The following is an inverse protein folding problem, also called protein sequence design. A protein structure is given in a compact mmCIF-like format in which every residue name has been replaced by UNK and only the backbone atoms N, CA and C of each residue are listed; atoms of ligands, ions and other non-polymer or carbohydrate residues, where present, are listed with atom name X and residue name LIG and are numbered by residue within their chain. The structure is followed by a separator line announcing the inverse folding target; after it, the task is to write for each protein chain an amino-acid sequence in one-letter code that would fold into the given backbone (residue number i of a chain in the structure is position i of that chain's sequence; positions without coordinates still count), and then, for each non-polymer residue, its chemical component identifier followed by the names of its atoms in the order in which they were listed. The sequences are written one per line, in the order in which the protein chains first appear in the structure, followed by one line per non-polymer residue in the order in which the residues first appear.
data_IF_246407092558
#
_entry.id   IF_246407092558
#
_cell.length_a   1.000
_cell.length_b   1.000
_cell.length_c   1.000
_cell.angle_alpha   90.00
_cell.angle_beta   90.00
_cell.angle_gamma   90.00
#
_symmetry.space_group_name_H-M   'P 1'
#
loop_
_entity.id
_entity.type
_entity.pdbx_description
1 polymer ?
#
# COMPACT_ATOMS: atom_id res chain seq x y z
N UNK A 1 3.07 9.18 -8.36
CA UNK A 1 3.45 8.85 -7.34
C UNK A 1 2.31 7.79 -6.49
N UNK A 2 3.06 7.28 -5.98
CA UNK A 2 1.94 6.42 -5.16
C UNK A 2 1.79 6.68 -3.91
N UNK A 3 0.80 7.38 -3.41
CA UNK A 3 0.81 7.79 -1.58
C UNK A 3 -0.78 7.48 -1.75
N UNK A 4 -1.05 6.02 -1.07
CA UNK A 4 -2.54 5.78 -0.67
C UNK A 4 -2.28 6.10 0.80
N UNK A 5 -3.63 6.99 0.81
CA UNK A 5 -4.47 7.21 1.62
C UNK A 5 -6.01 6.48 1.78
N UNK A 6 -6.47 5.61 2.18
CA UNK A 6 -7.70 5.14 2.36
C UNK A 6 -7.83 5.32 3.93
N UNK A 7 -8.29 6.73 3.98
CA UNK A 7 -9.16 6.70 5.28
C UNK A 7 -10.22 6.17 5.40
N UNK A 8 -10.68 4.91 5.98
CA UNK A 8 -12.45 4.52 5.98
C UNK A 8 -12.92 5.64 7.10
N UNK A 9 -13.51 6.40 6.35
CA UNK A 9 -14.65 7.05 7.03
C UNK A 9 -16.32 6.43 6.72
N UNK A 10 -16.54 6.92 8.05
CA UNK A 10 -17.88 5.70 7.75
C UNK A 10 -19.37 6.41 6.94
N UNK A 11 -19.72 5.64 6.07
CA UNK A 11 -21.01 6.22 5.62
C UNK A 11 -22.07 6.69 6.46
N UNK A 12 -21.90 8.08 6.67
CA UNK A 12 -23.24 8.65 7.39
C UNK A 12 -24.19 8.71 5.64
N UNK A 13 -25.46 8.42 5.19
CA UNK A 13 -26.14 8.81 4.39
C UNK A 13 -26.94 10.39 4.57
N UNK A 14 -26.35 11.59 4.03
CA UNK A 14 -27.12 12.57 3.39
C UNK A 14 -27.93 12.64 2.38
N UNK A 15 -29.16 12.21 2.47
CA UNK A 15 -30.57 12.69 1.43
C UNK A 15 -30.35 14.02 1.63
N UNK A 16 -29.80 14.57 0.76
CA UNK A 16 -29.86 16.55 0.13
C UNK A 16 -29.73 16.78 -1.20
N UNK A 17 -30.96 17.24 -2.02
CA UNK A 17 -31.11 17.38 -2.94
C UNK A 17 -30.13 19.12 -2.89
N UNK A 18 -29.27 18.74 -3.66
CA UNK A 18 -28.18 19.84 -3.72
C UNK A 18 -27.83 20.47 -4.96
N UNK A 19 -27.86 21.05 -6.08
CA UNK A 19 -27.15 21.46 -7.02
C UNK A 19 -25.82 22.35 -7.34
N UNK A 20 -25.00 20.86 -6.85
CA UNK A 20 -23.83 20.91 -7.40
C UNK A 20 -23.28 20.49 -8.52
N UNK A 21 -22.75 21.24 -9.59
CA UNK A 21 -22.81 20.51 -10.82
C UNK A 21 -21.15 19.70 -11.00
N UNK A 22 -21.59 18.84 -11.17
CA UNK A 22 -20.02 17.79 -11.26
C UNK A 22 -19.03 18.00 -11.72
N UNK A 23 -18.33 18.23 -11.26
CA UNK A 23 -16.86 19.19 -11.70
C UNK A 23 -16.38 18.01 -13.01
N UNK A 24 -16.61 16.55 -13.02
CA UNK A 24 -16.14 16.13 -13.93
C UNK A 24 -17.97 15.00 -14.03
N UNK A 25 -18.27 14.07 -14.96
CA UNK A 25 -19.57 13.41 -15.06
C UNK A 25 -18.73 12.29 -14.04
N UNK A 26 -19.84 11.73 -13.25
CA UNK A 26 -19.88 10.66 -12.49
C UNK A 26 -19.14 11.14 -11.05
N UNK A 27 -18.21 11.92 -10.49
CA UNK A 27 -17.58 12.44 -9.42
C UNK A 27 -18.44 13.65 -9.11
N UNK A 28 -18.43 13.71 -7.44
CA UNK A 28 -18.27 14.37 -7.03
C UNK A 28 -17.80 14.71 -5.77
N UNK A 29 -17.63 15.68 -5.70
CA UNK A 29 -16.36 16.68 -4.23
C UNK A 29 -17.04 15.77 -2.97
N UNK A 30 -15.78 15.40 -2.35
CA UNK A 30 -16.08 15.20 -0.50
C UNK A 30 -16.52 16.42 0.04
N UNK A 31 -17.24 16.87 1.07
CA UNK A 31 -17.49 17.61 1.94
C UNK A 31 -15.86 17.60 2.80
N UNK A 32 -15.55 18.77 3.01
CA UNK A 32 -14.41 19.28 4.09
C UNK A 32 -14.64 18.44 4.97
N UNK A 33 -13.21 17.67 5.83
CA UNK A 33 -13.89 17.03 7.08
C UNK A 33 -12.74 18.38 8.41
N UNK A 34 -12.43 19.12 7.55
CA UNK A 34 -11.88 20.32 8.17
C UNK A 34 -11.83 22.01 7.77
N UNK A 35 -11.53 22.51 8.52
CA UNK A 35 -10.36 24.37 8.03
C UNK A 35 -9.34 23.88 7.43
N UNK A 36 -8.60 23.07 7.85
CA UNK A 36 -7.35 22.60 6.94
C UNK A 36 -7.38 21.61 5.67
N UNK A 37 -8.62 21.47 5.00
CA UNK A 37 -8.83 21.03 3.83
C UNK A 37 -8.73 22.08 2.79
N UNK A 38 -7.65 22.88 3.21
CA UNK A 38 -7.22 24.18 2.07
C UNK A 38 -6.77 23.28 0.68
N UNK A 39 -7.55 23.69 0.10
CA UNK A 39 -7.10 22.61 -1.67
C UNK A 39 -5.37 23.23 -1.62
N UNK A 40 -4.50 22.14 -1.78
CA UNK A 40 -3.33 22.13 -2.38
C UNK A 40 -3.18 22.87 -3.74
N UNK A 41 -2.12 24.16 -3.42
CA UNK A 41 -1.95 24.64 -4.52
C UNK A 41 -0.53 24.20 -5.14
N UNK A 42 -0.70 23.41 -6.40
CA UNK A 42 0.22 23.31 -7.13
C UNK A 42 0.66 24.05 -8.11
N UNK A 43 2.13 25.15 -8.77
CA UNK A 43 2.03 25.64 -9.44
C UNK A 43 2.55 25.09 -10.95
N UNK A 44 1.57 25.02 -11.89
CA UNK A 44 1.54 24.67 -12.98
C UNK A 44 2.82 25.46 -14.11
N UNK A 45 2.97 25.27 -15.44
CA UNK A 45 3.46 25.79 -16.29
C UNK A 45 2.68 26.98 -16.83
N UNK A 46 3.23 27.91 -17.41
CA UNK A 46 2.36 29.54 -17.84
C UNK A 46 2.12 29.97 -16.84
N UNK A 47 2.49 29.73 -15.86
CA UNK A 47 1.59 30.10 -14.31
C UNK A 47 -0.03 29.66 -13.56
N UNK A 48 -0.51 28.44 -14.56
CA UNK A 48 -1.42 27.55 -13.76
C UNK A 48 -1.23 27.64 -12.69
N UNK A 49 -2.40 27.67 -12.03
CA UNK A 49 -2.28 27.03 -10.86
C UNK A 49 -3.35 25.79 -10.60
N UNK A 50 -2.68 24.66 -9.89
CA UNK A 50 -3.71 23.61 -9.57
C UNK A 50 -4.06 23.79 -8.45
N UNK A 51 -5.47 23.08 -7.65
CA UNK A 51 -5.81 23.02 -6.69
C UNK A 51 -6.01 21.38 -6.79
N UNK A 52 -5.68 20.58 -5.66
CA UNK A 52 -5.99 19.06 -5.36
C UNK A 52 -7.29 18.76 -3.98
N UNK A 53 -8.48 18.48 -5.08
CA UNK A 53 -9.62 18.48 -3.90
C UNK A 53 -10.03 16.89 -3.92
N UNK A 54 -10.14 16.08 -2.53
CA UNK A 54 -10.80 14.76 -2.44
C UNK A 54 -12.38 14.89 -3.00
N UNK A 55 -12.33 13.82 -3.68
CA UNK A 55 -13.93 13.02 -4.52
C UNK A 55 -14.01 11.80 -4.04
N UNK A 56 -15.69 11.65 -4.75
CA UNK A 56 -15.82 10.64 -4.79
C UNK A 56 -16.37 9.80 -5.91
N UNK A 57 -16.19 9.11 -6.29
CA UNK A 57 -17.02 8.35 -7.70
C UNK A 57 -18.11 8.11 -7.50
N UNK A 58 -19.36 7.84 -8.09
CA UNK A 58 -20.77 7.44 -7.96
C UNK A 58 -20.73 6.08 -8.04
N UNK A 59 -20.25 4.91 -8.97
CA UNK A 59 -20.10 3.82 -9.50
C UNK A 59 -18.77 3.43 -9.94
N UNK A 60 -18.61 2.72 -9.34
CA UNK A 60 -18.59 1.91 -7.57
C UNK A 60 -18.11 3.35 -7.07
N UNK A 61 -18.86 3.39 -5.63
CA UNK A 61 -18.54 4.38 -4.56
C UNK A 61 -17.01 4.54 -4.50
N UNK A 62 -16.23 5.02 -4.86
CA UNK A 62 -14.52 4.56 -4.26
C UNK A 62 -13.99 6.52 -4.44
N UNK A 63 -12.98 6.26 -3.76
CA UNK A 63 -12.62 7.70 -3.46
C UNK A 63 -11.33 8.02 -4.28
N UNK A 64 -11.46 9.36 -5.02
CA UNK A 64 -10.64 9.66 -5.86
C UNK A 64 -10.54 11.12 -5.72
N UNK A 65 -9.39 11.46 -6.22
CA UNK A 65 -9.09 13.00 -6.29
C UNK A 65 -8.86 13.64 -7.66
N UNK A 66 -9.67 15.34 -7.14
CA UNK A 66 -9.90 15.75 -8.67
C UNK A 66 -8.74 17.17 -8.68
N UNK A 67 -7.85 17.08 -9.54
CA UNK A 67 -7.25 18.12 -10.14
C UNK A 67 -7.78 19.43 -10.94
N UNK A 68 -7.71 20.35 -10.00
CA UNK A 68 -8.89 21.54 -10.47
C UNK A 68 -7.45 22.59 -11.06
N UNK A 69 -7.68 23.39 -12.54
CA UNK A 69 -6.80 24.31 -13.02
C UNK A 69 -7.76 25.04 -13.14
N UNK A 70 -7.94 26.89 -12.29
CA UNK A 70 -8.92 28.04 -12.67
C UNK A 70 -8.05 28.25 -14.13
N UNK A 71 -8.60 28.71 -15.02
CA UNK A 71 -8.36 29.45 -16.70
C UNK A 71 -8.59 30.92 -16.73
N UNK A 72 -9.24 31.47 -15.52
CA UNK A 72 -10.16 32.74 -16.02
C UNK A 72 -9.01 33.85 -15.22
N UNK A 73 -7.55 33.40 -14.47
CA UNK A 73 -7.27 34.63 -14.13
C UNK A 73 -5.40 34.13 -15.36
N UNK A 74 -5.21 33.02 -15.58
CA UNK A 74 -3.75 33.05 -16.16
C UNK A 74 -4.23 33.16 -17.69
N UNK A 75 -3.22 33.89 -18.68
CA UNK A 75 -3.77 33.94 -20.25
C UNK A 75 -4.16 35.51 -20.28
N UNK A 76 -2.61 36.12 -20.90
CA UNK A 76 -2.90 37.26 -22.22
C UNK A 76 -3.04 36.41 -23.34
N UNK A 77 -4.15 36.74 -24.30
CA UNK A 77 -4.89 35.96 -25.32
C UNK A 77 -4.16 35.53 -26.49
N UNK A 78 -2.27 36.21 -26.25
CA UNK A 78 -1.40 34.92 -27.13
C UNK A 78 -0.71 33.46 -26.36
N UNK A 79 -1.01 33.08 -25.23
CA UNK A 79 -0.79 32.06 -24.63
C UNK A 79 -2.06 30.91 -24.54
N UNK A 80 -2.50 31.21 -24.93
CA UNK A 80 -4.64 30.07 -25.10
C UNK A 80 -4.14 29.05 -25.66
N UNK A 81 -3.85 28.91 -26.93
CA UNK A 81 -3.59 28.24 -27.71
C UNK A 81 -2.47 27.22 -27.77
N UNK A 82 -1.29 27.45 -26.67
CA UNK A 82 -0.02 26.74 -26.20
C UNK A 82 -0.60 25.70 -25.03
N UNK A 83 -1.52 27.09 -24.31
CA UNK A 83 -2.37 26.08 -22.94
C UNK A 83 -3.20 25.55 -23.44
N UNK A 84 -3.71 25.64 -24.61
CA UNK A 84 -4.84 24.25 -24.82
C UNK A 84 -4.34 23.21 -25.56
N UNK A 85 -3.18 23.31 -26.22
CA UNK A 85 -2.30 22.20 -26.90
C UNK A 85 -2.13 21.47 -25.47
N UNK A 86 -0.88 22.11 -24.19
CA UNK A 86 -0.61 21.24 -24.01
C UNK A 86 -1.69 20.47 -22.76
N UNK A 87 -2.73 20.95 -22.22
CA UNK A 87 -3.72 20.46 -21.57
C UNK A 87 -4.03 18.98 -22.46
N UNK A 88 -4.32 18.86 -23.69
CA UNK A 88 -4.86 18.47 -24.57
C UNK A 88 -4.05 17.36 -24.96
N UNK A 89 -2.65 17.57 -25.34
CA UNK A 89 -1.48 16.37 -24.81
C UNK A 89 -1.56 15.63 -23.53
N UNK A 90 -1.45 16.39 -22.34
CA UNK A 90 -1.09 16.00 -21.15
C UNK A 90 -2.99 15.01 -20.91
N UNK A 91 -4.35 15.12 -21.24
CA UNK A 91 -5.59 14.18 -21.50
C UNK A 91 -4.54 12.92 -22.42
N UNK A 92 -4.17 13.44 -23.72
CA UNK A 92 -3.71 12.09 -24.32
C UNK A 92 -2.75 11.20 -23.70
N UNK A 93 -1.63 11.60 -23.09
CA UNK A 93 -0.86 10.93 -22.53
C UNK A 93 -1.38 10.23 -21.60
N UNK A 94 -2.21 11.10 -20.58
CA UNK A 94 -2.75 10.47 -18.83
C UNK A 94 -3.75 9.22 -19.55
N UNK A 95 -4.60 9.09 -20.91
CA UNK A 95 -4.92 8.17 -21.59
C UNK A 95 -4.63 7.17 -21.65
N UNK A 96 -3.31 7.34 -22.65
CA UNK A 96 -2.40 6.26 -22.95
C UNK A 96 -1.54 5.70 -22.31
N UNK A 97 -1.00 6.13 -21.19
CA UNK A 97 0.06 5.71 -20.49
C UNK A 97 -0.45 4.99 -19.38
N UNK A 98 0.41 3.48 -19.31
CA UNK A 98 -0.29 2.64 -18.11
C UNK A 98 1.43 2.24 -17.92
N UNK A 99 1.29 3.03 -16.68
CA UNK A 99 2.12 2.20 -15.85
C UNK A 99 1.81 2.06 -14.45
N UNK A 100 2.34 1.37 -13.84
CA UNK A 100 2.38 1.73 -12.19
C UNK A 100 2.91 2.12 -11.74
N UNK A 101 3.40 3.43 -11.72
CA UNK A 101 3.97 4.58 -10.84
C UNK A 101 3.41 5.97 -11.18
N UNK A 102 2.66 5.73 -12.20
CA UNK A 102 1.84 6.61 -13.08
C UNK A 102 0.63 6.81 -12.54
N UNK A 103 -0.27 7.48 -12.02
CA UNK A 103 -1.53 8.01 -11.74
C UNK A 103 -2.02 7.68 -12.63
N UNK A 104 -3.57 6.67 -12.33
CA UNK A 104 -4.35 6.04 -12.78
C UNK A 104 -5.32 7.16 -13.76
N UNK A 105 -5.47 7.52 -14.95
CA UNK A 105 -6.44 8.16 -15.73
C UNK A 105 -8.11 8.47 -15.44
N UNK A 106 -8.94 8.58 -15.04
CA UNK A 106 -10.41 7.80 -14.59
C UNK A 106 -10.99 9.27 -15.61
N UNK A 107 -10.99 10.27 -15.47
CA UNK A 107 -11.72 10.94 -15.97
C UNK A 107 -10.87 12.65 -16.61
N UNK A 108 -11.60 13.53 -17.12
CA UNK A 108 -11.34 15.28 -17.13
C UNK A 108 -12.71 15.59 -18.31
N UNK A 109 -12.52 16.99 -17.60
CA UNK A 109 -13.26 18.42 -18.38
C UNK A 109 -13.22 18.09 -20.08
N UNK A 110 -14.01 18.19 -21.09
CA UNK A 110 -14.10 17.77 -22.17
C UNK A 110 -13.33 19.22 -23.08
N UNK A 111 -12.25 18.91 -23.76
CA UNK A 111 -12.06 20.49 -24.37
C UNK A 111 -12.52 20.47 -25.75
N UNK A 112 -14.44 20.29 -25.89
CA UNK A 112 -14.62 20.45 -27.47
C UNK A 112 -14.96 21.52 -28.57
N UNK A 113 -14.26 22.62 -27.89
CA UNK A 113 -14.28 23.80 -28.47
C UNK A 113 -12.87 24.87 -28.70
N UNK A 114 -12.87 25.83 -29.59
CA UNK A 114 -11.50 26.64 -29.64
C UNK A 114 -11.52 27.28 -28.32
N UNK A 115 -13.05 27.77 -26.97
CA UNK A 115 -12.43 28.74 -26.06
C UNK A 115 -11.95 27.85 -25.19
N UNK A 116 -10.71 27.99 -24.16
CA UNK A 116 -10.60 27.69 -22.62
C UNK A 116 -11.82 28.03 -21.80
N UNK A 117 -12.25 26.73 -21.33
CA UNK A 117 -13.38 26.96 -20.08
C UNK A 117 -12.65 27.37 -18.95
N UNK A 118 -13.73 27.60 -18.17
CA UNK A 118 -13.16 28.53 -17.16
C UNK A 118 -12.34 27.43 -16.02
N UNK A 119 -12.63 26.23 -16.38
CA UNK A 119 -11.96 25.47 -15.36
C UNK A 119 -11.90 24.35 -16.31
N UNK A 120 -10.81 23.70 -15.78
CA UNK A 120 -10.35 22.56 -16.06
C UNK A 120 -9.81 21.18 -15.24
N UNK A 121 -10.49 20.10 -14.83
CA UNK A 121 -10.56 19.46 -13.94
C UNK A 121 -9.86 17.88 -14.68
N UNK A 122 -9.24 17.07 -13.62
CA UNK A 122 -8.43 15.78 -14.06
C UNK A 122 -8.82 15.19 -12.77
N UNK A 123 -9.62 13.63 -12.65
CA UNK A 123 -10.51 13.00 -11.60
C UNK A 123 -8.58 12.03 -11.90
N UNK A 124 -8.19 11.32 -11.10
CA UNK A 124 -7.58 10.41 -10.84
C UNK A 124 -7.73 9.53 -9.49
N UNK A 125 -7.03 8.10 -9.55
CA UNK A 125 -7.48 7.77 -7.90
C UNK A 125 -6.68 8.31 -6.95
N UNK A 126 -7.27 7.88 -5.78
CA UNK A 126 -6.75 9.22 -4.42
C UNK A 126 -5.40 9.27 -4.13
N UNK A 127 -5.42 10.00 -3.51
CA UNK A 127 -4.06 10.83 -3.97
C UNK A 127 -2.95 11.94 -3.03
N UNK A 128 -2.34 11.72 -2.47
CA UNK A 128 -1.88 13.16 -1.29
C UNK A 128 -0.79 13.01 -1.81
N UNK A 129 -0.68 14.79 -1.83
CA UNK A 129 0.55 15.67 -1.90
C UNK A 129 1.37 14.98 -1.19
N UNK A 130 2.80 14.91 -2.46
CA UNK A 130 4.06 14.37 -1.58
C UNK A 130 4.25 15.63 -0.33
N UNK A 131 4.13 16.86 -0.72
CA UNK A 131 5.01 17.91 0.38
C UNK A 131 4.02 17.72 1.83
N UNK A 132 2.84 17.09 1.64
CA UNK A 132 1.44 17.17 2.72
C UNK A 132 2.31 15.61 3.54
N UNK A 133 2.28 14.62 2.53
CA UNK A 133 2.74 13.40 3.19
C UNK A 133 3.93 13.38 3.89
N UNK A 134 4.94 14.40 3.24
CA UNK A 134 6.24 14.44 4.00
C UNK A 134 6.67 14.82 5.48
N UNK A 135 5.19 16.06 5.44
CA UNK A 135 4.75 16.63 6.53
C UNK A 135 4.45 16.01 7.82
N UNK A 136 3.50 14.97 6.92
CA UNK A 136 2.68 13.60 7.99
C UNK A 136 4.10 12.50 8.48
N UNK A 137 5.17 12.76 7.99
CA UNK A 137 6.09 11.26 8.45
C UNK A 137 7.02 12.13 8.86
N UNK A 138 7.60 12.82 8.61
CA UNK A 138 8.48 13.72 9.06
C UNK A 138 9.19 13.57 10.58
N UNK A 139 8.74 13.19 11.69
CA UNK A 139 9.07 12.30 12.76
C UNK A 139 8.65 11.39 13.11
N UNK A 140 8.50 10.35 11.81
CA UNK A 140 8.66 8.86 11.56
C UNK A 140 9.91 8.61 11.82
N UNK A 141 10.03 7.30 12.30
CA UNK A 141 11.52 6.96 12.48
C UNK A 141 12.12 6.35 11.45
N UNK A 142 11.07 5.56 10.67
CA UNK A 142 11.71 5.17 9.22
C UNK A 142 11.35 6.41 7.85
N UNK A 143 11.94 7.61 8.00
CA UNK A 143 12.00 8.43 6.90
C UNK A 143 12.88 8.08 5.95
N UNK A 144 14.12 7.67 6.43
CA UNK A 144 15.10 7.34 5.29
C UNK A 144 15.04 5.86 4.71
N UNK A 145 13.76 5.22 5.04
CA UNK A 145 13.23 3.91 4.33
C UNK A 145 12.08 4.70 3.60
N UNK A 146 11.14 5.20 4.10
CA UNK A 146 10.24 6.16 2.95
C UNK A 146 10.63 6.40 2.00
N UNK A 147 11.69 7.42 2.21
CA UNK A 147 12.75 8.35 1.33
C UNK A 147 13.12 7.51 0.12
N UNK A 148 13.71 6.59 0.62
CA UNK A 148 15.18 5.61 -0.39
C UNK A 148 13.80 4.82 -1.50
N UNK A 149 12.88 4.45 -1.14
CA UNK A 149 12.25 3.89 -1.41
C UNK A 149 11.23 4.54 -2.48
N UNK A 150 10.45 5.77 -1.98
CA UNK A 150 9.91 6.87 -2.88
C UNK A 150 11.23 7.13 -3.31
N UNK A 151 12.29 7.32 -3.56
CA UNK A 151 12.93 7.55 -4.59
C UNK A 151 13.54 7.18 -6.05
N UNK A 152 13.47 5.62 -5.51
CA UNK A 152 13.71 4.27 -5.68
C UNK A 152 12.59 4.09 -7.06
N UNK A 153 11.52 4.32 -6.57
CA UNK A 153 10.30 4.40 -7.51
C UNK A 153 9.77 5.65 -8.14
N UNK A 154 10.16 6.78 -7.87
CA UNK A 154 10.27 7.69 -9.08
C UNK A 154 11.11 7.76 -10.00
N UNK A 155 11.81 6.91 -10.17
CA UNK A 155 13.15 6.69 -10.80
C UNK A 155 13.05 5.26 -11.93
N UNK A 156 12.57 4.68 -11.62
CA UNK A 156 12.12 3.20 -12.46
C UNK A 156 11.72 3.29 -13.55
N UNK A 157 10.03 4.08 -13.29
CA UNK A 157 9.63 4.33 -14.88
C UNK A 157 10.21 5.27 -15.72
N UNK A 158 11.20 6.16 -15.04
CA UNK A 158 12.29 7.15 -15.72
C UNK A 158 13.22 6.54 -15.80
N UNK A 159 13.81 5.60 -17.01
CA UNK A 159 15.00 5.94 -16.97
C UNK A 159 14.99 6.89 -18.89
N UNK A 160 15.32 8.35 -18.46
CA UNK A 160 15.58 8.80 -19.84
C UNK A 160 16.81 8.28 -20.75
N UNK A 161 16.82 7.77 -21.70
CA UNK A 161 17.85 8.29 -22.79
C UNK A 161 18.78 9.08 -22.03
N UNK A 162 20.21 7.98 -22.40
CA UNK A 162 21.22 8.64 -22.39
C UNK A 162 21.51 9.93 -23.07
N UNK A 163 22.18 10.88 -21.85
CA UNK A 163 21.88 11.98 -22.55
C UNK A 163 21.58 13.14 -21.75
N UNK A 164 20.64 13.22 -21.41
CA UNK A 164 19.40 14.27 -20.97
C UNK A 164 19.85 14.61 -19.87
N UNK A 165 20.89 15.22 -19.61
CA UNK A 165 21.04 16.29 -18.30
C UNK A 165 20.10 16.76 -17.26
N UNK A 166 19.10 17.06 -17.89
CA UNK A 166 17.64 18.10 -17.67
C UNK A 166 17.57 17.24 -16.27
N UNK A 167 16.54 15.87 -16.66
CA UNK A 167 16.08 15.09 -15.52
C UNK A 167 17.05 14.81 -14.09
N UNK A 168 17.98 14.50 -14.57
CA UNK A 168 19.34 14.80 -13.53
C UNK A 168 19.14 15.80 -12.89
N UNK A 169 19.39 17.07 -13.05
CA UNK A 169 19.17 17.98 -12.25
C UNK A 169 17.51 18.62 -11.60
N UNK A 170 16.26 17.97 -12.14
CA UNK A 170 15.51 17.77 -11.46
C UNK A 170 15.11 17.02 -10.75
N UNK A 171 16.32 15.83 -10.72
CA UNK A 171 16.32 14.44 -9.80
C UNK A 171 17.22 15.14 -8.54
N UNK A 172 18.10 16.00 -8.74
CA UNK A 172 18.68 16.75 -7.84
C UNK A 172 17.86 17.53 -6.63
N UNK A 173 16.68 18.90 -7.46
CA UNK A 173 15.89 19.60 -6.84
C UNK A 173 15.13 18.65 -6.04
N UNK A 174 14.55 17.24 -6.50
CA UNK A 174 13.52 16.86 -5.80
C UNK A 174 14.11 15.90 -4.75
N UNK A 175 15.16 15.59 -4.39
CA UNK A 175 16.47 15.32 -3.72
C UNK A 175 16.20 16.48 -2.70
N UNK A 176 16.67 17.30 -2.85
CA UNK A 176 16.39 18.82 -1.87
C UNK A 176 15.53 19.19 -1.35
N UNK A 177 14.26 18.81 -2.00
CA UNK A 177 12.74 19.19 -1.19
C UNK A 177 12.52 18.23 -0.71
N UNK A 178 12.61 16.70 -0.90
CA UNK A 178 12.68 15.59 0.00
C UNK A 178 13.03 16.21 1.69
N UNK A 179 14.06 16.41 1.61
CA UNK A 179 15.05 16.23 2.84
C UNK A 179 15.36 18.02 3.54
N UNK A 180 14.04 18.57 2.96
CA UNK A 180 14.15 20.18 3.30
C UNK A 180 12.66 20.51 3.06
N UNK A 181 11.65 20.16 4.01
CA UNK A 181 10.41 20.56 3.47
C UNK A 181 9.66 21.19 3.84
N UNK A 182 10.66 21.84 4.68
CA UNK A 182 10.13 23.17 5.33
C UNK A 182 11.01 24.15 4.95
N UNK A 183 11.28 24.53 3.42
CA UNK A 183 11.82 25.21 2.81
C UNK A 183 11.55 25.10 1.32
N UNK A 184 11.09 26.03 0.45
CA UNK A 184 10.61 26.40 -0.47
C UNK A 184 12.06 26.75 -1.86
N UNK A 185 12.11 26.06 -2.53
CA UNK A 185 13.59 25.88 -3.61
C UNK A 185 13.12 27.22 -4.46
N UNK A 186 13.92 28.56 -4.14
CA UNK A 186 13.40 29.50 -4.87
C UNK A 186 14.65 29.87 -5.80
N UNK A 187 15.72 29.55 -5.09
CA UNK A 187 16.91 29.95 -5.50
C UNK A 187 18.41 28.86 -6.07
N UNK A 188 18.82 28.59 -6.79
CA UNK A 188 19.83 28.23 -6.91
C UNK A 188 21.10 27.88 -6.22
N UNK A 189 21.19 28.93 -5.25
CA UNK A 189 22.32 28.93 -4.49
C UNK A 189 21.29 27.93 -3.34
N UNK A 190 20.71 27.77 -2.98
CA UNK A 190 20.00 26.61 -1.77
C UNK A 190 20.77 25.30 -2.14
N UNK A 191 20.96 24.87 -3.25
CA UNK A 191 21.18 23.92 -3.57
C UNK A 191 22.44 23.68 -2.94
N UNK A 192 23.15 24.13 -2.71
CA UNK A 192 24.83 24.44 -2.37
C UNK A 192 24.90 24.75 -1.01
N UNK A 193 23.58 25.24 -0.22
CA UNK A 193 23.90 25.78 1.39
C UNK A 193 23.93 24.56 2.03
N UNK A 194 25.38 24.75 3.00
CA UNK A 194 26.05 24.06 4.00
C UNK A 194 24.64 23.31 4.77
N UNK A 195 23.95 24.10 5.07
CA UNK A 195 22.88 24.05 6.09
C UNK A 195 21.20 23.20 5.47
N UNK A 196 21.42 23.02 4.50
CA UNK A 196 20.31 21.97 3.72
C UNK A 196 21.02 20.90 3.30
N UNK A 197 22.30 20.73 2.90
CA UNK A 197 22.83 19.42 2.64
C UNK A 197 23.45 19.24 4.16
N UNK A 198 22.92 19.32 4.90
CA UNK A 198 23.27 18.54 6.43
C UNK A 198 22.28 17.65 6.49
N UNK A 199 21.09 17.73 6.02
CA UNK A 199 20.19 17.43 6.04
C UNK A 199 19.76 16.69 5.31
N UNK A 200 20.41 16.36 4.07
CA UNK A 200 20.67 14.97 2.97
C UNK A 200 21.32 13.89 3.69
N UNK A 201 20.88 12.55 3.86
CA UNK A 201 21.73 11.63 4.29
C UNK A 201 23.03 11.86 3.95
N UNK A 202 23.83 11.65 4.52
CA UNK A 202 25.62 11.28 4.10
C UNK A 202 25.97 10.48 3.26
N UNK A 203 24.97 9.36 2.86
CA UNK A 203 25.12 8.71 1.60
C UNK A 203 25.16 8.78 0.37
N UNK A 204 24.21 9.65 0.19
CA UNK A 204 23.38 9.95 -0.87
C UNK A 204 24.14 11.81 -1.10
N UNK A 205 25.17 12.23 -0.33
CA UNK A 205 25.36 13.62 -0.82
C UNK A 205 26.17 13.81 -1.91
N UNK A 206 27.34 12.52 -1.74
CA UNK A 206 28.09 12.82 -2.74
C UNK A 206 27.04 12.47 -4.00
N UNK A 207 26.79 11.57 -4.36
CA UNK A 207 25.67 11.91 -6.24
C UNK A 207 24.82 12.83 -6.28
N UNK A 208 24.13 12.92 -5.00
CA UNK A 208 23.27 14.56 -5.04
C UNK A 208 24.02 15.53 -5.47
N UNK A 209 25.10 15.98 -5.21
CA UNK A 209 26.66 16.69 -5.78
C UNK A 209 26.53 16.46 -7.34
N UNK A 210 26.81 15.60 -6.99
CA UNK A 210 27.11 15.25 -8.80
C UNK A 210 25.63 15.64 -10.14
N UNK A 211 24.64 14.89 -9.16
CA UNK A 211 23.60 15.81 -10.15
C UNK A 211 23.05 17.05 -10.41
N UNK A 212 23.52 17.85 -9.21
CA UNK A 212 23.07 19.28 -9.68
C UNK A 212 24.53 20.13 -9.68
N UNK A 213 25.79 19.31 -10.18
CA UNK A 213 26.57 20.31 -10.83
C UNK A 213 26.33 20.79 -12.18
N UNK A 214 27.22 22.27 -11.75
CA UNK A 214 27.31 23.14 -13.48
C UNK A 214 28.83 22.66 -14.25
N UNK A 215 28.69 22.05 -15.32
CA UNK A 215 29.79 21.61 -15.57
C UNK A 215 30.89 22.63 -16.41
N UNK A 216 31.75 23.21 -15.54
CA UNK A 216 32.65 24.68 -16.08
C UNK A 216 33.82 24.49 -15.14
N UNK A 217 33.74 23.56 -14.37
CA UNK A 217 35.06 24.20 -13.60
C UNK A 217 36.41 22.62 -14.16
N UNK A 218 36.91 23.16 -15.41
CA UNK A 218 38.10 22.55 -15.51
C UNK A 218 38.88 21.32 -14.25
N UNK A 219 38.24 19.86 -13.95
CA UNK A 219 39.12 18.72 -13.18
C UNK A 219 38.21 18.01 -12.65
N UNK A 220 37.12 18.19 -12.57
CA UNK A 220 36.28 17.58 -11.62
C UNK A 220 35.27 16.45 -12.59
N UNK A 221 34.30 15.30 -11.88
CA UNK A 221 33.69 14.31 -12.70
C UNK A 221 32.20 15.06 -13.61
N UNK A 222 32.16 14.81 -15.21
CA UNK A 222 30.93 15.09 -15.64
C UNK A 222 29.43 14.70 -14.15
N UNK A 223 28.38 15.45 -15.10
CA UNK A 223 27.34 15.11 -14.10
C UNK A 223 26.58 13.88 -14.74
N UNK A 224 26.40 13.16 -13.24
CA UNK A 224 25.65 11.78 -13.22
C UNK A 224 24.31 11.77 -14.00
N UNK A 225 23.84 10.47 -14.80
CA UNK A 225 23.16 10.52 -15.48
C UNK A 225 22.05 9.50 -14.42
N UNK A 226 20.73 9.86 -14.66
CA UNK A 226 19.11 9.11 -13.80
C UNK A 226 20.12 7.65 -13.24
N UNK A 227 20.44 6.79 -15.02
CA UNK A 227 20.51 6.19 -14.38
C UNK A 227 22.25 5.62 -13.77
N UNK A 228 22.96 5.91 -13.92
CA UNK A 228 24.48 6.13 -13.51
C UNK A 228 24.03 5.83 -11.87
N UNK A 229 23.23 7.24 -11.35
CA UNK A 229 22.59 7.43 -10.29
C UNK A 229 21.98 6.03 -9.21
N UNK A 230 21.06 5.72 -9.96
CA UNK A 230 20.47 4.33 -9.40
C UNK A 230 21.26 3.42 -9.15
N UNK A 231 22.30 3.27 -9.97
CA UNK A 231 23.24 2.24 -10.33
C UNK A 231 24.34 2.37 -9.05
N UNK A 232 24.80 3.81 -8.59
CA UNK A 232 25.16 4.14 -7.62
C UNK A 232 24.61 3.94 -6.16
N UNK A 233 23.16 4.48 -6.30
CA UNK A 233 22.69 4.34 -4.98
C UNK A 233 22.27 3.03 -4.27
N UNK A 234 22.14 1.81 -5.14
CA UNK A 234 21.55 0.74 -5.16
C UNK A 234 23.06 -0.29 -4.63
N UNK A 235 24.44 0.37 -4.61
CA UNK A 235 25.72 -0.56 -4.58
C UNK A 235 25.62 -0.61 -3.11
N UNK A 236 25.36 -1.63 -2.47
CA UNK A 236 25.54 -2.37 -1.33
C UNK A 236 27.39 -1.88 -0.99
N UNK A 237 28.49 -1.95 -1.63
CA UNK A 237 29.59 -2.18 -1.32
C UNK A 237 30.11 -0.64 -0.98
N UNK A 238 29.70 -0.23 -2.19
CA UNK A 238 29.88 1.58 -2.06
C UNK A 238 28.66 2.01 -0.72
N UNK A 239 28.28 1.38 -0.11
CA UNK A 239 27.19 2.12 1.21
C UNK A 239 25.97 2.56 0.47
N UNK A 240 25.77 2.67 -0.66
CA UNK A 240 24.82 3.18 -1.71
C UNK A 240 23.46 3.59 -0.76
N UNK A 241 23.04 5.07 -0.58
CA UNK A 241 21.58 4.84 -0.28
C UNK A 241 20.05 4.40 -0.44
N UNK A 242 20.18 3.52 -1.40
CA UNK A 242 19.06 2.58 -1.49
C UNK A 242 19.61 1.51 -1.50
N UNK A 243 20.98 0.53 -0.83
CA UNK A 243 21.69 -0.19 -0.65
C UNK A 243 21.21 -0.74 1.21
N UNK A 244 19.79 -0.72 1.65
CA UNK A 244 19.50 -1.09 2.58
C UNK A 244 18.37 -2.30 2.63
N UNK A 245 17.87 -2.76 3.87
CA UNK A 245 17.26 -4.16 3.78
C UNK A 245 15.32 -3.97 3.34
N UNK A 246 15.15 -2.32 3.72
CA UNK A 246 13.76 -2.25 3.28
C UNK A 246 13.54 -2.31 1.78
N UNK A 247 14.68 -1.58 1.12
CA UNK A 247 14.63 -1.33 -0.72
C UNK A 247 14.60 -2.87 -0.66
N UNK A 248 15.52 -3.50 0.04
CA UNK A 248 16.04 -5.03 -0.87
C UNK A 248 14.46 -6.16 -0.49
N UNK A 249 14.04 -5.88 0.53
CA UNK A 249 12.67 -6.56 0.93
C UNK A 249 11.47 -5.73 -0.10
N UNK A 250 11.38 -5.39 -0.48
CA UNK A 250 10.18 -4.76 -1.59
C UNK A 250 10.82 -5.09 -2.77
N UNK A 251 12.11 -4.79 -3.24
CA UNK A 251 12.66 -5.45 -4.31
C UNK A 251 12.16 -6.63 -4.60
N UNK A 252 12.83 -7.75 -3.49
CA UNK A 252 12.43 -9.32 -3.31
C UNK A 252 11.07 -9.80 -3.70
N UNK A 253 9.99 -8.98 -2.82
CA UNK A 253 8.51 -9.03 -3.11
C UNK A 253 7.68 -8.69 -4.69
N UNK A 254 8.46 -7.70 -4.96
CA UNK A 254 8.24 -7.58 -6.62
C UNK A 254 8.34 -8.49 -7.74
N UNK A 255 9.56 -9.23 -7.11
CA UNK A 255 10.10 -10.20 -7.99
C UNK A 255 9.73 -11.44 -7.45
N UNK A 256 9.19 -11.66 -6.54
CA UNK A 256 8.82 -12.76 -5.39
C UNK A 256 8.33 -13.91 -6.51
N UNK A 257 7.65 -14.06 -7.64
CA UNK A 257 7.10 -15.49 -8.27
C UNK A 257 8.19 -15.15 -9.11
N UNK A 258 9.24 -14.70 -9.60
CA UNK A 258 10.84 -15.46 -10.44
C UNK A 258 11.17 -15.73 -9.16
N UNK A 259 11.45 -16.13 -7.88
CA UNK A 259 12.44 -16.71 -7.34
C UNK A 259 12.04 -18.35 -6.65
N UNK A 260 12.91 -19.17 -6.62
CA UNK A 260 12.86 -20.85 -6.28
C UNK A 260 12.13 -20.61 -5.14
N UNK A 261 11.31 -21.90 -4.38
CA UNK A 261 10.70 -22.27 -3.13
C UNK A 261 12.22 -21.76 -1.93
N UNK A 262 13.07 -22.23 -2.42
CA UNK A 262 13.71 -21.70 -1.09
C UNK A 262 14.18 -20.51 -0.66
N UNK A 263 14.49 -20.10 -1.63
CA UNK A 263 14.56 -18.03 -2.05
C UNK A 263 13.53 -17.63 -1.22
N UNK A 264 12.19 -18.09 -1.16
CA UNK A 264 10.65 -17.66 -1.20
C UNK A 264 10.36 -18.53 0.92
N UNK A 265 10.66 -19.12 0.70
CA UNK A 265 10.83 -19.56 2.59
C UNK A 265 11.75 -19.16 3.07
N UNK A 266 13.09 -18.80 2.75
CA UNK A 266 14.19 -17.90 3.28
C UNK A 266 13.47 -16.44 3.90
N UNK A 267 13.19 -15.98 2.56
CA UNK A 267 12.80 -14.34 2.06
C UNK A 267 11.64 -14.33 3.36
N UNK A 268 10.18 -15.23 3.08
CA UNK A 268 9.34 -14.77 4.38
C UNK A 268 9.61 -15.24 5.55
N UNK A 269 10.19 -15.67 6.09
CA UNK A 269 10.88 -16.26 7.72
C UNK A 269 11.65 -14.93 7.86
N UNK A 270 12.64 -14.04 7.44
CA UNK A 270 12.67 -13.14 7.85
C UNK A 270 12.08 -11.88 7.15
N UNK A 271 11.18 -11.57 6.74
CA UNK A 271 10.43 -11.02 6.77
C UNK A 271 9.13 -10.55 7.84
N UNK A 272 9.05 -12.02 8.06
CA UNK A 272 8.11 -11.98 9.51
C UNK A 272 8.88 -11.51 11.14
N UNK A 273 10.27 -11.38 10.83
CA UNK A 273 10.86 -11.13 11.87
C UNK A 273 10.50 -8.98 11.69
N UNK A 274 11.07 -8.56 10.68
CA UNK A 274 11.40 -7.51 10.00
C UNK A 274 10.21 -6.49 9.71
N UNK A 275 8.94 -7.08 9.29
CA UNK A 275 7.80 -6.21 8.69
C UNK A 275 7.70 -5.31 10.10
N UNK A 276 7.56 -5.51 11.79
CA UNK A 276 6.84 -4.45 12.38
C UNK A 276 7.79 -3.02 12.08
N UNK A 277 8.77 -3.28 11.99
CA UNK A 277 9.82 -2.47 11.34
C UNK A 277 9.35 -1.08 9.68
N UNK A 278 8.97 -1.56 9.31
CA UNK A 278 8.43 -1.18 8.11
C UNK A 278 7.25 -0.02 8.34
N UNK A 279 7.18 0.72 7.51
CA UNK A 279 6.36 1.77 7.78
C UNK A 279 4.71 1.10 7.54
N UNK A 280 3.66 1.35 8.19
CA UNK A 280 2.22 0.45 8.10
C UNK A 280 1.96 0.73 6.73
N UNK A 281 1.51 1.85 6.38
CA UNK A 281 0.79 2.30 5.05
C UNK A 281 1.40 1.36 4.01
N UNK A 282 2.84 1.15 3.77
CA UNK A 282 3.52 0.19 2.93
C UNK A 282 3.39 -1.35 3.47
N UNK A 283 2.96 -1.99 4.38
CA UNK A 283 2.76 -3.11 4.90
C UNK A 283 0.95 -3.18 4.94
N UNK A 284 0.37 -2.04 4.93
CA UNK A 284 -0.98 -2.52 4.11
C UNK A 284 -1.34 -2.31 3.01
N UNK A 285 -0.52 -1.58 1.83
CA UNK A 285 -1.29 -1.28 0.82
C UNK A 285 -0.29 -1.71 -0.07
N UNK A 286 0.95 -2.33 0.23
CA UNK A 286 1.98 -2.87 -0.84
C UNK A 286 2.38 -4.35 -0.52
N UNK A 287 2.66 -4.58 0.73
CA UNK A 287 3.19 -5.91 1.24
C UNK A 287 2.02 -6.67 1.96
N UNK A 288 0.68 -6.66 2.03
CA UNK A 288 -0.44 -7.71 2.62
C UNK A 288 -1.18 -7.86 1.12
N UNK A 289 -0.76 -7.08 0.22
CA UNK A 289 -1.84 -7.65 -1.31
C UNK A 289 -0.62 -8.74 -1.82
N UNK A 290 0.65 -8.52 -1.69
CA UNK A 290 1.38 -9.71 -2.53
C UNK A 290 1.34 -10.76 -2.00
N UNK A 291 1.41 -11.01 -0.50
CA UNK A 291 1.28 -12.12 0.46
C UNK A 291 0.27 -13.15 0.35
N UNK A 292 -0.84 -11.71 0.00
CA UNK A 292 -2.28 -12.43 -0.06
C UNK A 292 -2.26 -13.24 -1.50
N UNK A 293 -2.02 -12.72 -2.63
CA UNK A 293 -2.02 -13.06 -3.56
C UNK A 293 -1.10 -14.21 -3.90
N UNK A 294 -0.06 -14.20 -3.25
CA UNK A 294 0.94 -15.37 -3.06
C UNK A 294 0.35 -16.49 -2.01
N UNK A 295 -0.59 -16.62 -1.29
CA UNK A 295 -1.54 -17.43 -0.76
C UNK A 295 -2.47 -17.77 -1.65
N UNK A 296 -3.23 -17.05 -1.94
CA UNK A 296 -4.79 -17.53 -2.57
C UNK A 296 -4.38 -18.24 -4.34
N UNK A 297 -3.18 -17.83 -5.10
CA UNK A 297 -2.43 -18.35 -5.56
C UNK A 297 -1.19 -19.47 -5.53
N UNK A 298 -1.18 -20.06 -4.52
CA UNK A 298 -0.58 -21.53 -4.31
C UNK A 298 1.00 -20.62 -4.40
N UNK A 299 1.44 -19.67 -5.17
CA UNK A 299 2.93 -19.03 -5.38
C UNK A 299 3.70 -18.71 -4.49
N UNK A 300 3.40 -18.27 -3.13
CA UNK A 300 3.87 -18.05 -1.70
C UNK A 300 4.03 -19.26 -0.87
N UNK A 301 3.60 -20.54 -0.99
CA UNK A 301 3.15 -21.64 0.31
C UNK A 301 2.32 -20.53 1.30
N UNK A 302 2.08 -21.80 2.36
CA UNK A 302 1.43 -21.53 3.86
C UNK A 302 2.33 -20.76 4.79
N UNK A 303 3.77 -20.38 4.33
CA UNK A 303 4.94 -19.66 4.64
C UNK A 303 4.24 -18.08 4.71
N UNK A 304 3.49 -17.70 3.62
CA UNK A 304 3.44 -16.40 3.63
C UNK A 304 2.06 -15.96 4.46
N UNK A 305 1.74 -16.90 5.46
CA UNK A 305 0.38 -16.86 6.86
C UNK A 305 1.43 -15.74 7.44
N UNK A 306 2.06 -16.44 8.04
CA UNK A 306 3.08 -15.25 9.51
C UNK A 306 3.17 -14.03 8.93
N UNK A 307 3.94 -13.86 8.03
CA UNK A 307 3.79 -12.18 7.82
C UNK A 307 2.30 -11.69 7.36
N UNK A 308 1.50 -12.26 7.10
CA UNK A 308 0.10 -11.72 7.21
C UNK A 308 -0.53 -11.36 8.51
N UNK A 309 -0.37 -12.49 9.25
CA UNK A 309 -1.25 -12.32 11.04
C UNK A 309 -0.09 -10.85 11.44
N UNK A 310 1.16 -10.48 11.14
CA UNK A 310 1.93 -9.75 11.40
C UNK A 310 1.28 -8.45 11.13
N UNK A 311 0.25 -7.80 10.25
CA UNK A 311 -0.28 -6.81 9.41
C UNK A 311 -1.52 -7.22 10.25
N UNK A 312 -2.46 -7.88 10.20
CA UNK A 312 -3.84 -8.00 10.84
C UNK A 312 -4.15 -6.77 11.72
N UNK A 313 -3.48 -6.50 13.09
CA UNK A 313 -3.14 -5.26 13.96
C UNK A 313 -3.11 -4.19 13.24
N UNK A 314 -2.98 -3.87 12.04
CA UNK A 314 -2.65 -2.54 11.09
C UNK A 314 -3.91 -2.62 10.89
N UNK A 315 -5.04 -3.29 10.80
CA UNK A 315 -6.14 -3.04 9.91
C UNK A 315 -7.41 -2.70 10.33
N UNK A 316 -8.36 -2.12 10.15
CA UNK A 316 -9.71 -2.05 10.80
C UNK A 316 -10.45 -3.10 10.55
N UNK A 317 -11.38 -3.57 10.57
CA UNK A 317 -12.37 -4.67 11.00
C UNK A 317 -12.90 -4.73 9.59
N UNK A 318 -13.24 -3.63 8.32
CA UNK A 318 -13.40 -3.45 7.10
C UNK A 318 -12.57 -3.86 6.69
N UNK A 319 -11.32 -3.52 6.36
CA UNK A 319 -10.09 -4.13 5.58
C UNK A 319 -10.18 -5.55 6.00
N UNK A 320 -10.29 -6.07 7.07
CA UNK A 320 -9.76 -8.03 7.60
C UNK A 320 -10.64 -8.40 6.52
N UNK A 321 -12.07 -8.08 6.72
CA UNK A 321 -13.20 -9.04 6.07
C UNK A 321 -12.94 -8.54 4.57
N UNK A 322 -12.40 -7.44 4.42
CA UNK A 322 -12.67 -7.01 2.47
C UNK A 322 -11.47 -7.57 1.80
N UNK A 323 -10.56 -7.80 2.86
CA UNK A 323 -9.22 -8.10 2.16
C UNK A 323 -8.40 -9.51 2.30
N UNK A 324 -8.49 -9.91 3.80
CA UNK A 324 -7.58 -10.95 4.42
C UNK A 324 -8.83 -11.94 4.65
N UNK A 325 -9.95 -11.82 5.36
CA UNK A 325 -10.89 -13.16 5.54
C UNK A 325 -11.16 -13.87 4.24
N UNK A 326 -11.41 -13.17 2.86
CA UNK A 326 -11.72 -14.16 1.70
C UNK A 326 -10.83 -15.24 1.84
N UNK A 327 -9.65 -15.11 1.90
CA UNK A 327 -8.19 -15.80 1.62
C UNK A 327 -7.63 -17.03 2.73
N UNK A 328 -8.47 -16.05 3.95
CA UNK A 328 -8.25 -17.50 5.16
C UNK A 328 -9.23 -18.59 4.93
N UNK A 329 -10.42 -18.11 4.41
CA UNK A 329 -11.52 -19.12 4.44
C UNK A 329 -11.12 -20.07 3.20
N UNK A 330 -10.94 -19.59 2.30
CA UNK A 330 -9.99 -20.31 1.09
C UNK A 330 -9.27 -21.41 1.39
N UNK A 331 -7.99 -21.16 2.33
CA UNK A 331 -6.85 -22.13 3.32
C UNK A 331 -7.76 -22.42 4.10
N UNK A 332 -8.68 -22.60 4.64
CA UNK A 332 -9.33 -23.79 5.40
C UNK A 332 -10.18 -24.45 4.61
N UNK A 333 -10.73 -24.03 3.18
CA UNK A 333 -11.25 -25.54 2.26
C UNK A 333 -10.38 -26.03 2.00
N UNK A 334 -8.86 -25.92 1.89
CA UNK A 334 -7.55 -26.75 1.38
C UNK A 334 -7.83 -27.56 1.81
N UNK A 335 -7.82 -28.80 1.00
CA UNK A 335 -7.41 -30.19 1.44
C UNK A 335 -5.77 -30.95 1.46
N UNK A 336 -4.78 -29.95 1.85
CA UNK A 336 -3.54 -29.98 2.27
C UNK A 336 -3.40 -29.83 3.50
N UNK A 337 -3.31 -30.99 4.40
CA UNK A 337 -3.20 -31.21 5.49
C UNK A 337 -1.73 -30.38 6.16
N UNK A 338 -1.23 -30.15 5.83
CA UNK A 338 -0.29 -29.12 5.77
C UNK A 338 -0.71 -27.47 6.39
N UNK A 339 -1.07 -27.08 5.29
CA UNK A 339 -1.98 -25.69 5.24
C UNK A 339 -3.08 -25.88 6.63
N UNK A 340 -3.71 -26.96 6.43
CA UNK A 340 -4.49 -26.89 7.82
C UNK A 340 -4.33 -27.10 9.25
N UNK A 341 -3.18 -27.75 9.60
CA UNK A 341 -2.47 -27.69 11.05
C UNK A 341 -1.86 -26.18 10.71
N UNK A 342 -1.33 -25.88 10.15
CA UNK A 342 -0.56 -24.69 10.41
C UNK A 342 -1.87 -23.34 10.80
N UNK A 343 -2.86 -23.01 9.93
CA UNK A 343 -3.89 -22.65 10.16
C UNK A 343 -4.23 -22.71 11.49
N UNK A 344 -4.33 -24.06 11.97
CA UNK A 344 -5.04 -24.69 13.31
C UNK A 344 -4.61 -23.83 14.10
N UNK A 345 -3.14 -23.88 14.15
CA UNK A 345 -2.22 -23.29 15.23
C UNK A 345 -2.01 -21.69 15.00
N UNK A 346 -1.82 -21.14 14.55
CA UNK A 346 -1.95 -19.57 14.17
C UNK A 346 -3.83 -18.97 14.75
N UNK A 347 -4.39 -19.81 14.61
CA UNK A 347 -5.99 -19.45 14.79
C UNK A 347 -6.06 -18.21 16.11
N UNK A 348 -5.05 -18.41 17.07
CA UNK A 348 -5.40 -17.35 18.29
C UNK A 348 -4.78 -16.34 17.85
N UNK A 349 -4.36 -16.28 16.72
CA UNK A 349 -3.75 -14.49 16.01
C UNK A 349 -5.09 -13.87 15.09
N UNK A 350 -5.62 -14.67 15.21
CA UNK A 350 -6.92 -13.94 13.91
C UNK A 350 -8.44 -14.12 14.37
N UNK A 351 -8.66 -15.45 14.85
CA UNK A 351 -9.60 -15.95 15.65
C UNK A 351 -10.69 -14.37 15.97
N UNK A 352 -10.28 -13.35 16.76
CA UNK A 352 -10.86 -12.49 17.12
C UNK A 352 -11.87 -11.69 16.14
N UNK A 353 -10.79 -11.13 15.12
CA UNK A 353 -11.27 -10.50 13.69
C UNK A 353 -12.78 -11.22 12.91
N UNK A 354 -12.59 -12.21 13.42
CA UNK A 354 -13.44 -13.62 12.34
C UNK A 354 -14.80 -13.01 13.05
N UNK A 355 -15.93 -12.63 11.85
CA UNK A 355 -17.42 -13.01 12.30
C UNK A 355 -17.75 -14.51 13.02
N UNK A 356 -18.70 -14.11 13.54
CA UNK A 356 -19.35 -15.80 14.14
C UNK A 356 -19.73 -16.12 12.99
N UNK A 357 -20.79 -15.83 12.33
CA UNK A 357 -21.79 -16.25 11.00
C UNK A 357 -20.59 -16.83 10.13
N UNK A 358 -19.69 -16.42 9.96
CA UNK A 358 -18.46 -16.84 9.22
C UNK A 358 -18.04 -17.98 9.68
N UNK A 359 -17.24 -18.03 10.98
CA UNK A 359 -17.09 -19.01 11.62
C UNK A 359 -17.98 -20.29 11.64
N UNK A 360 -19.18 -19.96 12.17
CA UNK A 360 -20.09 -21.30 11.50
C UNK A 360 -20.61 -21.69 10.27
N UNK A 361 -20.54 -20.67 8.61
CA UNK A 361 -21.13 -21.08 7.81
C UNK A 361 -19.70 -21.69 6.75
N UNK A 362 -18.55 -21.37 6.72
CA UNK A 362 -17.20 -21.38 6.18
C UNK A 362 -16.59 -22.21 6.70
N UNK A 363 -16.05 -21.87 8.11
CA UNK A 363 -14.41 -22.31 8.67
C UNK A 363 -14.95 -23.80 9.41
N UNK A 364 -16.19 -23.62 10.29
CA UNK A 364 -16.49 -25.15 11.30
C UNK A 364 -16.06 -25.90 10.34
N UNK A 365 -17.72 -26.56 9.58
CA UNK A 365 -17.08 -27.18 8.18
C UNK A 365 -15.89 -27.81 8.14
N UNK A 366 -15.13 -26.90 7.40
CA UNK A 366 -14.05 -27.78 6.35
C UNK A 366 -13.13 -27.79 8.52
N UNK A 367 -13.19 -27.11 9.75
CA UNK A 367 -12.42 -27.45 10.34
C UNK A 367 -13.00 -28.91 10.87
N UNK A 368 -13.99 -29.32 10.91
CA UNK A 368 -14.76 -30.73 11.45
C UNK A 368 -14.12 -31.67 11.17
N UNK A 369 -13.74 -32.00 10.00
CA UNK A 369 -13.39 -33.25 8.87
C UNK A 369 -12.02 -33.43 9.47
N UNK A 370 -11.39 -32.29 10.11
CA UNK A 370 -9.99 -32.52 10.67
C UNK A 370 -10.28 -33.67 12.33
N UNK A 371 -11.35 -33.84 12.77
CA UNK A 371 -11.62 -34.80 13.55
C UNK A 371 -11.90 -36.34 13.52
N UNK A 372 -11.67 -36.50 12.14
CA UNK A 372 -11.75 -37.60 11.84
C UNK A 372 -10.52 -37.74 10.82
N UNK A 373 -9.39 -37.41 10.50
CA UNK A 373 -8.06 -36.90 9.56
C UNK A 373 -7.87 -38.57 9.79
N UNK A 374 -6.98 -39.02 9.11
CA UNK A 374 -6.02 -40.07 8.68
C UNK A 374 -4.59 -39.80 9.83
N UNK A 375 -4.55 -38.71 10.04
CA UNK A 375 -3.10 -38.19 10.30
C UNK A 375 -2.88 -37.31 11.90
N UNK A 376 -2.82 -38.22 12.60
CA UNK A 376 -2.73 -37.83 14.32
C UNK A 376 -2.87 -36.28 14.34
N UNK A 377 -1.87 -35.73 13.62
CA UNK A 377 -1.39 -34.56 14.22
C UNK A 377 -2.44 -33.22 13.65
N UNK A 378 -3.05 -33.75 12.47
CA UNK A 378 -4.10 -33.32 12.33
C UNK A 378 -5.73 -33.13 12.85
N UNK A 379 -5.41 -34.33 13.98
CA UNK A 379 -6.41 -34.68 14.81
C UNK A 379 -6.27 -33.71 16.15
N UNK A 380 -5.63 -33.76 16.09
CA UNK A 380 -4.16 -32.86 17.78
C UNK A 380 -4.61 -31.62 17.61
N UNK A 381 -4.37 -31.05 16.45
CA UNK A 381 -4.76 -29.93 15.90
C UNK A 381 -5.84 -28.82 16.16
N UNK A 382 -6.66 -29.76 15.69
CA UNK A 382 -8.08 -29.51 15.26
C UNK A 382 -8.93 -29.45 16.69
N UNK A 383 -8.39 -30.59 17.80
CA UNK A 383 -9.37 -30.57 18.94
C UNK A 383 -8.27 -29.03 19.44
N UNK A 384 -7.43 -28.76 19.52
CA UNK A 384 -6.90 -27.55 20.35
C UNK A 384 -6.91 -26.58 19.15
N UNK A 385 -7.63 -26.70 18.20
CA UNK A 385 -8.03 -24.80 17.82
C UNK A 385 -9.21 -24.79 18.05
N UNK A 386 -10.27 -25.93 18.70
CA UNK A 386 -11.43 -25.73 19.47
C UNK A 386 -11.83 -24.99 20.39
N UNK A 387 -10.56 -24.64 21.56
CA UNK A 387 -10.87 -23.90 22.66
C UNK A 387 -11.07 -22.16 21.97
N UNK A 388 -10.29 -21.93 20.79
CA UNK A 388 -10.31 -20.84 20.31
C UNK A 388 -12.36 -20.31 19.11
N UNK A 389 -12.47 -21.79 18.78
CA UNK A 389 -13.33 -21.49 17.52
C UNK A 389 -15.12 -21.40 18.69
N UNK A 390 -14.83 -22.41 19.82
CA UNK A 390 -15.98 -22.15 20.18
C UNK A 390 -16.86 -21.25 21.06
N UNK A 391 -16.12 -20.46 21.56
CA UNK A 391 -16.86 -18.94 21.79
C UNK A 391 -17.26 -18.27 21.07
N UNK A 392 -17.36 -18.86 19.52
CA UNK A 392 -17.50 -17.94 18.01
C UNK A 392 -19.09 -18.98 17.63
N UNK A 393 -19.03 -20.09 17.96
CA UNK A 393 -20.20 -21.28 17.30
C UNK A 393 -21.15 -20.73 18.17
N UNK A 394 -22.21 -21.07 16.99
CA UNK A 394 -23.76 -21.09 17.45
C UNK A 394 -23.94 -22.32 18.54
N UNK A 395 -24.93 -22.32 19.62
CA UNK A 395 -25.62 -23.32 20.20
C UNK A 395 -25.57 -24.73 19.18
N UNK A 396 -25.99 -24.54 17.75
CA UNK A 396 -26.32 -26.09 17.26
C UNK A 396 -25.13 -26.53 17.57
N UNK A 397 -24.02 -26.13 16.90
CA UNK A 397 -22.41 -26.68 16.72
C UNK A 397 -22.27 -26.76 18.13
N UNK A 398 -21.93 -25.60 18.94
CA UNK A 398 -21.31 -25.88 20.54
C UNK A 398 -21.80 -27.19 21.26
N UNK A 399 -23.34 -27.10 21.19
CA UNK A 399 -23.77 -28.37 22.07
C UNK A 399 -24.43 -29.52 21.63
N UNK A 400 -24.18 -29.53 20.29
CA UNK A 400 -24.91 -30.61 19.55
C UNK A 400 -23.47 -31.26 18.64
N UNK A 401 -22.94 -30.72 17.97
CA UNK A 401 -22.05 -31.03 16.69
C UNK A 401 -20.83 -31.01 17.64
N UNK A 402 -20.18 -30.47 18.18
CA UNK A 402 -18.75 -30.44 19.00
C UNK A 402 -18.56 -31.84 19.75
N UNK A 403 -19.59 -31.53 21.22
CA UNK A 403 -19.20 -32.70 21.35
C UNK A 403 -19.37 -34.25 20.88
N UNK A 404 -20.00 -34.18 20.12
CA UNK A 404 -20.00 -36.26 18.90
C UNK A 404 -18.97 -36.20 18.81
N UNK A 405 -18.67 -35.46 17.97
CA UNK A 405 -16.81 -35.17 17.40
C UNK A 405 -15.88 -35.87 18.31
N UNK A 406 -16.11 -34.81 19.87
CA UNK A 406 -15.51 -35.76 20.90
C UNK A 406 -15.33 -36.39 21.58
N UNK A 407 -16.46 -36.74 21.53
CA UNK A 407 -16.78 -38.60 22.20
C UNK A 407 -16.21 -39.75 20.95
N UNK A 408 -16.19 -39.24 19.74
CA UNK A 408 -15.98 -40.23 18.97
C UNK A 408 -14.59 -40.42 18.61
N UNK A 409 -13.83 -39.03 19.02
CA UNK A 409 -12.22 -39.41 18.93
C UNK A 409 -11.88 -40.16 20.22
N UNK A 410 -12.52 -39.79 21.80
CA UNK A 410 -12.25 -40.08 22.78
C UNK A 410 -12.47 -41.86 22.70
N UNK A 411 -13.07 -42.33 21.94
CA UNK A 411 -13.36 -43.88 21.52
C UNK A 411 -12.69 -44.61 20.94
N UNK A 412 -11.93 -43.69 19.59
CA UNK A 412 -10.57 -44.06 19.22
C UNK A 412 -9.36 -43.87 19.09
N UNK A 413 -9.41 -42.84 20.24
CA UNK A 413 -7.72 -42.94 20.67
C UNK A 413 -7.39 -42.66 22.42
N UNK A 414 -6.72 -43.16 22.69
CA UNK A 414 -6.68 -43.43 24.51
C UNK A 414 -5.71 -42.07 24.72
N UNK A 415 -5.02 -41.27 23.47
CA UNK A 415 -3.71 -39.91 24.23
C UNK A 415 -4.62 -38.79 24.15
N UNK A 416 -5.85 -38.72 24.23
CA UNK A 416 -6.57 -37.66 24.18
C UNK A 416 -6.95 -36.94 25.42
N UNK A 417 -6.93 -38.24 26.38
CA UNK A 417 -7.24 -38.05 28.03
C UNK A 417 -7.58 -36.92 28.85
N UNK A 418 -6.20 -35.79 28.59
CA UNK A 418 -6.02 -35.04 29.42
C UNK A 418 -6.78 -33.39 29.23
N UNK A 419 -6.93 -33.52 27.22
CA UNK A 419 -7.63 -32.32 26.84
C UNK A 419 -8.84 -32.06 26.56
N UNK A 420 -9.47 -32.99 26.53
CA UNK A 420 -10.77 -33.25 26.08
C UNK A 420 -11.80 -33.06 27.70
N UNK A 421 -11.27 -33.34 28.40
CA UNK A 421 -12.34 -33.18 29.46
C UNK A 421 -11.91 -31.45 30.32
N UNK A 422 -10.66 -31.11 30.23
CA UNK A 422 -10.50 -29.84 30.18
C UNK A 422 -11.31 -28.95 29.00
N UNK A 423 -11.45 -29.20 28.12
CA UNK A 423 -12.61 -28.52 26.67
C UNK A 423 -14.03 -28.62 26.87
N UNK A 424 -14.55 -29.77 27.52
CA UNK A 424 -15.40 -30.06 28.03
C UNK A 424 -16.08 -29.32 29.66
N UNK A 425 -15.51 -29.24 30.32
CA UNK A 425 -15.24 -28.22 31.34
C UNK A 425 -15.29 -26.70 30.68
N UNK A 426 -14.75 -26.55 30.34
CA UNK A 426 -14.55 -25.05 29.99
C UNK A 426 -15.82 -24.37 28.95
N UNK A 427 -16.45 -25.65 28.21
CA UNK A 427 -17.84 -25.34 27.48
C UNK A 427 -18.93 -25.67 28.22
N UNK A 428 -19.14 -26.03 29.27
CA UNK A 428 -20.20 -26.57 30.36
C UNK A 428 -19.84 -25.90 31.88
N UNK A 429 -20.18 -24.69 31.78
CA UNK A 429 -19.94 -24.17 33.22
C UNK A 429 -20.94 -24.71 34.74
N UNK A 430 -22.03 -25.17 34.10
CA UNK A 430 -23.14 -25.41 34.83
C UNK A 430 -23.20 -27.23 35.09
N UNK A 431 -21.98 -28.14 35.10
CA UNK A 431 -22.58 -29.35 35.61
C UNK A 431 -21.16 -29.51 36.60
#
# INVERSE_FOLDING_TARGET
MWLFTKDSANTVGSLGLGFSSDPVTGFTFSPPESNQDESFSIAGPYGLQWRLRRAQRRKPTEDASILTCSLTSAVATSEQDLIMNSLRQTVKWMKTLRHPNILNWLASTELTGPKLPSEFHIATERVLPLREYLRLKADSGNFNFISSWGLHQSLNPYLPPDGVLVDAWGLGCLIWEIFNPESTLCDRSQLTSTDALQRVPKPLVSDYRQLVHLGTARGMKRRLTVAQFLAHALNAEKGGFFANQYVSTLLFLEEIQLKDAKEKSKFLSELSEQISTFPDDVCRHKVLPHLLNGLRYGSAGIEALIPVLRIIPLLTESEFEAAVLPCLVQLFASPERATRVRLLEQLPNFVQNVPPKVVDSQIFPSVSTGFSDANPLVREATVRAMVHLAPKLTGKFLNEALPRYLIALQLAEIVFFSVIPRLINAFNPQC
#
